data_IF_210169482327
#
_entry.id   IF_210169482327
#
_cell.length_a   1.000
_cell.length_b   1.000
_cell.length_c   1.000
_cell.angle_alpha   90.00
_cell.angle_beta   90.00
_cell.angle_gamma   90.00
#
_symmetry.space_group_name_H-M   'P 1'
#
loop_
_entity.id
_entity.type
_entity.pdbx_description
1 polymer ?
#
# COMPACT_ATOMS: atom_id res chain seq x y z
N UNK A 1 19.04 5.85 -1.74
CA UNK A 1 18.28 4.64 -2.26
C UNK A 1 19.09 3.64 -1.84
N UNK A 2 19.56 2.56 -0.76
CA UNK A 2 19.78 1.46 -0.71
C UNK A 2 19.13 0.40 -1.83
N UNK A 3 19.88 -0.57 -1.90
CA UNK A 3 19.37 -1.82 -2.62
C UNK A 3 17.88 -2.50 -1.82
N UNK A 4 18.17 -2.68 -0.59
CA UNK A 4 16.91 -2.79 0.00
C UNK A 4 15.34 -2.05 -0.34
N UNK A 5 15.89 -0.47 -0.12
CA UNK A 5 14.54 0.34 -0.02
C UNK A 5 13.99 -0.07 -1.50
N UNK A 6 14.78 -0.22 -2.68
CA UNK A 6 14.39 -0.13 -3.86
C UNK A 6 12.96 -1.66 -4.26
N UNK A 7 13.92 -2.48 -3.79
CA UNK A 7 13.68 -4.06 -3.37
C UNK A 7 11.87 -3.87 -3.06
N UNK A 8 11.97 -3.04 -1.92
CA UNK A 8 10.95 -2.92 -0.47
C UNK A 8 9.44 -2.13 -1.26
N UNK A 9 9.84 -0.68 -2.24
CA UNK A 9 9.33 0.03 -2.93
C UNK A 9 8.51 -0.73 -4.38
N UNK A 10 9.07 -1.59 -4.91
CA UNK A 10 8.93 -2.09 -5.65
C UNK A 10 7.86 -3.42 -5.70
N UNK A 11 8.26 -3.99 -4.45
CA UNK A 11 7.27 -5.33 -4.03
C UNK A 11 5.77 -4.49 -3.49
N UNK A 12 5.92 -3.34 -3.01
CA UNK A 12 5.06 -2.33 -2.22
C UNK A 12 4.09 -2.26 -3.27
N UNK A 13 4.89 -1.55 -4.73
CA UNK A 13 4.01 -1.46 -6.18
C UNK A 13 3.37 -2.33 -6.64
N UNK A 14 4.02 -3.53 -6.58
CA UNK A 14 3.88 -5.03 -6.91
C UNK A 14 2.08 -5.20 -6.25
N UNK A 15 2.46 -5.63 -4.91
CA UNK A 15 1.55 -5.80 -3.66
C UNK A 15 0.25 -5.21 -3.64
N UNK A 16 0.27 -4.18 -3.41
CA UNK A 16 -0.71 -3.16 -2.89
C UNK A 16 -1.68 -2.70 -3.81
N UNK A 17 -1.80 -3.27 -5.25
CA UNK A 17 -3.16 -3.68 -5.89
C UNK A 17 -3.77 -4.64 -5.96
N UNK A 18 -2.63 -5.83 -5.34
CA UNK A 18 -3.53 -7.05 -5.20
C UNK A 18 -4.04 -7.16 -4.12
N UNK A 19 -3.65 -6.34 -3.20
CA UNK A 19 -4.24 -6.02 -1.40
C UNK A 19 -5.43 -5.69 -1.36
N UNK A 20 -5.78 -4.46 -2.29
CA UNK A 20 -6.80 -3.46 -2.52
C UNK A 20 -7.79 -4.93 -3.28
N UNK A 21 -7.92 -5.57 -4.41
CA UNK A 21 -8.16 -6.31 -4.93
C UNK A 21 -9.06 -7.47 -3.13
N UNK A 22 -7.95 -8.21 -2.77
CA UNK A 22 -8.44 -9.04 -2.35
C UNK A 22 -9.61 -8.14 -0.91
N UNK A 23 -8.90 -7.13 -0.28
CA UNK A 23 -10.17 -6.86 0.66
C UNK A 23 -11.16 -6.12 0.02
N UNK A 24 -11.32 -6.11 -1.29
CA UNK A 24 -12.75 -5.69 -2.12
C UNK A 24 -13.87 -7.02 -2.85
N UNK A 25 -12.93 -7.75 -2.90
CA UNK A 25 -13.44 -9.26 -3.13
C UNK A 25 -13.86 -10.10 -1.77
N UNK A 26 -13.29 -9.42 -0.61
CA UNK A 26 -13.36 -10.35 0.30
C UNK A 26 -14.99 -10.28 0.81
N UNK A 27 -15.52 -10.99 2.08
CA UNK A 27 -17.11 -10.30 2.36
C UNK A 27 -16.49 -10.19 3.52
N UNK A 28 -17.05 -8.67 3.68
CA UNK A 28 -17.27 -7.81 4.52
C UNK A 28 -18.27 -6.23 4.97
N UNK A 29 -18.44 -5.76 6.10
CA UNK A 29 -18.87 -4.54 5.62
C UNK A 29 -18.53 -3.55 4.96
N UNK A 30 -18.99 -3.04 3.72
CA UNK A 30 -18.70 -1.97 3.06
C UNK A 30 -17.77 -1.13 3.52
N UNK A 31 -18.55 -0.25 4.65
CA UNK A 31 -17.79 1.29 5.10
C UNK A 31 -16.09 0.19 5.50
N UNK A 32 -16.28 -0.42 6.72
CA UNK A 32 -15.01 -1.32 7.05
C UNK A 32 -14.27 -1.12 5.47
N UNK A 33 -14.18 -2.09 4.28
CA UNK A 33 -13.55 -2.14 3.36
C UNK A 33 -12.88 -0.89 3.02
N UNK A 34 -14.00 0.14 2.91
CA UNK A 34 -13.33 1.54 2.40
C UNK A 34 -12.49 2.06 3.38
N UNK A 35 -12.91 1.91 4.63
CA UNK A 35 -11.60 2.59 5.42
C UNK A 35 -10.67 1.50 5.46
N UNK A 36 -10.69 0.69 5.79
CA UNK A 36 -9.21 -0.14 5.39
C UNK A 36 -8.76 -0.13 4.00
N UNK A 37 -9.10 0.21 2.62
CA UNK A 37 -8.09 0.69 1.61
C UNK A 37 -8.05 1.97 1.68
N UNK A 38 -8.98 2.79 2.08
CA UNK A 38 -8.27 4.78 2.79
C UNK A 38 -7.10 4.39 3.07
N UNK A 39 -6.56 3.64 4.79
CA UNK A 39 -5.82 3.29 4.99
C UNK A 39 -5.03 2.92 5.03
N UNK A 40 -4.93 1.59 3.68
CA UNK A 40 -3.78 1.58 2.99
C UNK A 40 -3.17 1.95 2.29
N UNK A 41 -4.27 2.84 1.41
CA UNK A 41 -4.31 3.99 0.08
C UNK A 41 -2.49 5.19 0.48
N UNK A 42 -3.24 5.61 2.04
CA UNK A 42 -2.60 6.89 2.85
C UNK A 42 -0.90 6.14 3.64
N UNK A 43 -1.08 5.25 3.40
CA UNK A 43 -0.07 4.65 4.18
C UNK A 43 1.42 4.25 3.47
N UNK A 44 0.55 3.78 1.95
CA UNK A 44 1.49 3.58 0.58
C UNK A 44 2.30 4.71 0.23
N UNK A 45 1.43 6.04 0.37
CA UNK A 45 1.48 6.94 -0.85
C UNK A 45 2.64 7.48 0.94
N UNK A 46 2.37 7.65 1.87
CA UNK A 46 3.53 7.99 3.24
C UNK A 46 4.79 7.11 2.99
N UNK A 47 5.09 6.27 2.66
CA UNK A 47 6.02 4.93 2.37
C UNK A 47 6.43 5.60 1.05
N UNK A 48 6.08 5.85 0.16
CA UNK A 48 6.71 5.95 -1.17
C UNK A 48 7.67 7.69 -0.85
N UNK A 49 6.33 8.92 -0.38
CA UNK A 49 7.09 9.78 -0.08
C UNK A 49 8.31 9.72 0.73
N UNK A 50 8.08 8.77 2.33
CA UNK A 50 9.58 8.82 2.78
C UNK A 50 10.64 8.05 2.02
N UNK A 51 10.38 7.17 1.08
CA UNK A 51 11.28 6.65 0.32
C UNK A 51 11.76 7.82 -0.35
N UNK A 52 11.51 8.82 -0.86
CA UNK A 52 11.90 10.15 -1.85
C UNK A 52 12.40 11.37 -0.73
N UNK A 53 11.62 11.26 0.20
CA UNK A 53 12.72 12.57 1.43
C UNK A 53 13.86 11.83 2.05
N UNK A 54 13.85 10.86 2.28
CA UNK A 54 14.68 10.17 3.57
C UNK A 54 15.82 9.63 2.54
N UNK A 55 15.93 10.51 0.94
CA UNK A 55 17.37 10.62 0.57
C UNK A 55 18.40 11.51 0.63
#
# INVERSE_FOLDING_TARGET
MNVVELILLIVGICMFPYGIYEVWKGNGDKDLKLVIIGISLALFIVETVLVFITK
#
